data_IF_355156637235
#
_entry.id   IF_355156637235
#
_cell.length_a   1.000
_cell.length_b   1.000
_cell.length_c   1.000
_cell.angle_alpha   90.00
_cell.angle_beta   90.00
_cell.angle_gamma   90.00
#
_symmetry.space_group_name_H-M   'P 1'
#
loop_
_entity.id
_entity.type
_entity.pdbx_description
1 polymer ?
#
# COMPACT_ATOMS: atom_id res chain seq x y z
N UNK A 1 -21.07 6.52 -7.96
CA UNK A 1 -19.88 6.54 -7.52
C UNK A 1 -19.00 5.89 -7.77
N UNK A 2 -17.78 5.77 -8.63
CA UNK A 2 -17.16 5.08 -9.23
C UNK A 2 -16.08 4.32 -7.57
N UNK A 3 -16.13 3.26 -7.19
CA UNK A 3 -15.60 3.02 -6.04
C UNK A 3 -13.75 2.95 -6.46
N UNK A 4 -13.53 4.14 -7.03
CA UNK A 4 -12.10 4.81 -7.78
C UNK A 4 -10.52 4.36 -6.59
N UNK A 5 -10.73 4.16 -5.66
CA UNK A 5 -9.48 3.64 -4.61
C UNK A 5 -9.31 2.14 -3.63
N UNK A 6 -10.48 1.06 -4.31
CA UNK A 6 -10.30 0.07 -4.12
C UNK A 6 -10.22 -1.10 -5.15
N UNK A 7 -8.92 -2.03 -4.65
CA UNK A 7 -8.51 -2.74 -6.10
C UNK A 7 -8.26 -4.12 -5.24
N UNK A 8 -8.78 -5.29 -5.86
CA UNK A 8 -9.00 -6.78 -5.12
C UNK A 8 -7.43 -7.27 -5.76
N UNK A 9 -6.29 -7.12 -4.81
CA UNK A 9 -5.45 -8.14 -5.03
C UNK A 9 -4.77 -9.43 -4.62
N UNK A 10 -4.35 -10.34 -5.03
CA UNK A 10 -4.19 -11.42 -4.37
C UNK A 10 -2.55 -11.28 -4.15
N UNK A 11 -2.83 -12.12 -2.71
CA UNK A 11 -1.08 -12.41 -1.93
C UNK A 11 -0.33 -13.44 -2.84
N UNK A 12 0.88 -13.14 -2.59
CA UNK A 12 2.24 -13.92 -3.79
C UNK A 12 1.75 -14.96 -2.69
N UNK A 13 3.05 -15.75 -3.59
CA UNK A 13 3.40 -17.32 -2.89
C UNK A 13 4.23 -16.80 -1.52
N UNK A 14 5.28 -15.41 -1.69
CA UNK A 14 5.68 -14.62 -0.43
C UNK A 14 5.14 -14.30 0.56
N UNK A 15 3.53 -14.04 0.68
CA UNK A 15 3.19 -13.65 1.40
C UNK A 15 2.92 -11.88 1.35
N UNK A 16 3.68 -11.45 0.58
CA UNK A 16 3.06 -10.04 -0.07
C UNK A 16 2.59 -9.00 -1.19
N UNK A 17 2.27 -8.45 -1.18
CA UNK A 17 1.15 -7.56 -2.04
C UNK A 17 1.67 -6.62 -2.40
N UNK A 18 1.69 -6.45 -3.95
CA UNK A 18 1.84 -5.53 -5.03
C UNK A 18 0.97 -4.24 -5.01
N UNK A 19 1.51 -2.86 -4.20
CA UNK A 19 0.82 -1.78 -4.45
C UNK A 19 0.72 -1.55 -5.79
N UNK A 20 -0.66 -1.32 -6.27
CA UNK A 20 -0.95 -1.10 -7.49
C UNK A 20 -0.17 0.41 -8.14
N UNK A 21 0.25 0.54 -9.32
CA UNK A 21 1.05 1.25 -10.31
C UNK A 21 0.53 2.66 -9.87
N UNK A 22 -1.14 2.94 -9.95
CA UNK A 22 -1.63 4.36 -9.62
C UNK A 22 -1.49 4.65 -8.58
N UNK A 23 -1.84 3.92 -7.39
CA UNK A 23 -1.73 4.27 -5.71
C UNK A 23 -0.36 4.72 -5.75
N UNK A 24 0.39 3.63 -5.95
CA UNK A 24 1.74 4.41 -5.36
C UNK A 24 2.11 5.93 -6.52
N UNK A 25 1.70 6.25 -7.71
CA UNK A 25 2.16 7.49 -8.16
C UNK A 25 1.07 8.63 -7.69
N UNK A 26 0.01 7.98 -7.02
CA UNK A 26 -0.88 9.23 -6.27
C UNK A 26 0.36 9.46 -4.89
N UNK A 27 0.25 8.15 -4.56
CA UNK A 27 1.35 8.38 -2.64
C UNK A 27 2.42 9.14 -3.09
N UNK A 28 3.31 8.83 -4.55
CA UNK A 28 4.04 9.85 -4.83
C UNK A 28 5.34 8.38 -4.45
N UNK A 29 5.39 7.58 -3.70
CA UNK A 29 5.71 6.57 -3.44
C UNK A 29 7.16 6.23 -4.69
N UNK A 30 8.04 5.97 -4.42
CA UNK A 30 9.12 5.59 -4.89
C UNK A 30 10.11 4.45 -4.56
N UNK A 31 11.00 3.74 -5.16
CA UNK A 31 11.93 2.85 -4.81
C UNK A 31 12.90 3.33 -3.93
N UNK A 32 12.98 3.04 -2.79
CA UNK A 32 13.87 2.75 -1.82
C UNK A 32 12.70 3.51 -0.48
N UNK A 33 11.46 4.26 -0.69
CA UNK A 33 11.05 4.64 0.23
C UNK A 33 10.80 3.60 0.96
N UNK A 34 10.51 4.35 2.61
CA UNK A 34 9.56 3.31 3.76
C UNK A 34 8.27 3.50 3.93
N UNK A 35 8.02 2.69 4.38
CA UNK A 35 6.33 2.43 4.89
C UNK A 35 6.69 2.32 5.95
N UNK A 36 5.53 2.56 7.28
CA UNK A 36 4.53 2.47 8.13
C UNK A 36 3.55 1.15 7.94
N UNK A 37 3.76 -0.37 8.74
CA UNK A 37 2.49 -1.04 8.49
C UNK A 37 1.44 -0.96 9.74
N UNK A 38 0.68 -0.51 10.10
CA UNK A 38 -0.35 -0.68 11.05
C UNK A 38 -0.99 -2.14 11.19
N UNK A 39 -1.33 -2.53 12.38
CA UNK A 39 -2.47 -3.64 12.05
C UNK A 39 -3.37 -2.71 12.93
N UNK A 40 -4.72 -2.76 12.42
CA UNK A 40 -5.84 -2.03 12.99
C UNK A 40 -6.96 -3.45 13.23
N UNK A 41 -7.97 -3.93 13.87
CA UNK A 41 -8.54 -4.70 14.23
C UNK A 41 -9.23 -5.71 13.13
N UNK A 42 -9.59 -5.14 12.13
CA UNK A 42 -9.94 -5.27 10.47
C UNK A 42 -9.01 -5.22 9.41
N UNK A 43 -8.38 -4.60 9.11
CA UNK A 43 -7.35 -4.34 8.25
C UNK A 43 -5.73 -3.88 8.55
N UNK A 44 -5.26 -3.51 7.42
CA UNK A 44 -3.64 -3.07 7.70
C UNK A 44 -3.90 -1.55 7.18
N UNK A 45 -3.41 -0.52 7.47
CA UNK A 45 -3.26 0.86 6.89
C UNK A 45 -1.56 0.93 6.80
N UNK A 46 -0.98 1.28 5.45
CA UNK A 46 -0.32 1.62 4.57
C UNK A 46 0.03 3.53 4.54
N UNK A 47 0.91 3.44 5.39
CA UNK A 47 1.77 5.04 5.43
C UNK A 47 2.98 5.44 5.01
N UNK A 48 3.59 6.28 3.90
CA UNK A 48 4.56 6.68 3.97
C UNK A 48 5.27 7.11 4.89
N UNK A 49 6.77 6.68 5.21
CA UNK A 49 7.51 6.92 6.40
C UNK A 49 8.96 7.83 6.13
N UNK A 50 8.95 8.71 6.93
CA UNK A 50 10.28 9.36 6.74
C UNK A 50 11.19 9.11 7.99
N UNK A 51 12.13 8.18 7.32
CA UNK A 51 13.49 7.77 8.29
C UNK A 51 14.18 8.84 8.58
N UNK A 52 14.42 9.23 10.03
CA UNK A 52 15.40 10.67 10.10
C UNK A 52 16.61 10.27 11.11
#
# INVERSE_FOLDING_TARGET
MSDENEELIKVSTGGTISIPKEFRKQLGMEKGDYVRVILAPDHIVIRLAVIT
#
